data_IF_886207479619
#
_entry.id   IF_886207479619
#
_cell.length_a   1.000
_cell.length_b   1.000
_cell.length_c   1.000
_cell.angle_alpha   90.00
_cell.angle_beta   90.00
_cell.angle_gamma   90.00
#
_symmetry.space_group_name_H-M   'P 1'
#
loop_
_entity.id
_entity.type
_entity.pdbx_description
1 polymer ?
#
# COMPACT_ATOMS: atom_id res chain seq x y z
N UNK A 1 -8.84 7.53 -22.14
CA UNK A 1 -8.96 6.79 -20.71
C UNK A 1 -7.67 7.19 -19.68
N UNK A 2 -8.28 7.62 -18.87
CA UNK A 2 -7.66 8.23 -17.63
C UNK A 2 -6.94 6.84 -17.39
N UNK A 3 -5.09 7.12 -16.95
CA UNK A 3 -4.39 5.84 -16.41
C UNK A 3 -4.94 6.39 -15.08
N UNK A 4 -4.84 4.98 -14.20
CA UNK A 4 -4.85 4.93 -12.72
C UNK A 4 -3.82 5.43 -12.13
N UNK A 5 -4.29 6.84 -11.63
CA UNK A 5 -3.09 7.45 -10.85
C UNK A 5 -2.25 6.60 -9.38
N UNK A 6 -1.22 6.19 -9.64
CA UNK A 6 -0.58 5.37 -8.42
C UNK A 6 -0.08 6.27 -7.45
N UNK A 7 -0.90 6.80 -6.72
CA UNK A 7 -0.58 7.79 -5.83
C UNK A 7 0.16 7.71 -4.72
N UNK A 8 0.18 6.18 -4.39
CA UNK A 8 1.02 5.25 -3.35
C UNK A 8 2.29 5.67 -3.94
N UNK A 9 2.65 4.78 -5.11
CA UNK A 9 3.82 4.61 -5.43
C UNK A 9 4.78 5.88 -5.54
N UNK A 10 3.92 7.29 -6.19
CA UNK A 10 4.55 8.30 -6.18
C UNK A 10 4.82 8.99 -4.75
N UNK A 11 3.93 9.07 -3.69
CA UNK A 11 4.44 9.63 -2.72
C UNK A 11 5.60 9.05 -2.09
N UNK A 12 5.14 7.35 -2.43
CA UNK A 12 6.83 6.28 -1.84
C UNK A 12 8.08 7.30 -2.75
N UNK A 13 7.70 6.95 -4.15
CA UNK A 13 9.22 7.84 -4.70
C UNK A 13 9.30 8.94 -4.33
N UNK A 14 8.90 10.28 -3.59
CA UNK A 14 8.89 11.46 -3.58
C UNK A 14 9.95 11.88 -2.29
N UNK A 15 9.67 10.08 -1.82
CA UNK A 15 9.97 10.19 -0.60
C UNK A 15 11.43 9.61 -0.68
N UNK A 16 11.84 8.89 -1.51
CA UNK A 16 12.99 7.97 -1.96
C UNK A 16 12.75 6.44 -0.92
N UNK A 17 11.11 5.76 -0.59
CA UNK A 17 11.16 5.30 0.18
C UNK A 17 11.00 3.93 -0.89
N UNK A 18 10.34 3.05 -0.59
CA UNK A 18 10.20 1.74 -1.50
C UNK A 18 9.31 0.90 -0.70
N UNK A 19 8.15 0.90 -1.72
CA UNK A 19 7.15 -0.03 -0.28
C UNK A 19 7.16 -1.81 -0.17
N UNK A 20 7.28 -2.31 1.24
CA UNK A 20 6.92 -3.74 1.19
C UNK A 20 6.01 -4.50 0.46
N UNK A 21 6.36 -5.99 0.18
CA UNK A 21 5.42 -6.42 -0.49
C UNK A 21 4.24 -6.53 -0.25
N UNK A 22 4.28 -6.94 1.46
CA UNK A 22 2.49 -7.06 2.41
C UNK A 22 1.56 -5.49 2.00
N UNK A 23 2.43 -4.68 1.59
CA UNK A 23 1.75 -3.20 1.08
C UNK A 23 0.97 -3.13 0.46
N UNK A 24 1.52 -3.56 -1.31
CA UNK A 24 1.35 -3.79 -2.23
C UNK A 24 -0.04 -4.98 -2.16
N UNK A 25 0.31 -6.07 -1.53
CA UNK A 25 -0.92 -7.04 -1.32
C UNK A 25 -2.22 -6.14 -0.84
N UNK A 26 -2.06 -5.71 0.41
CA UNK A 26 -3.16 -4.90 1.08
C UNK A 26 -3.97 -4.68 0.10
N UNK A 27 -2.84 -3.19 -0.59
CA UNK A 27 -3.97 -2.60 -1.93
C UNK A 27 -4.75 -3.07 -2.43
N UNK A 28 -3.71 -3.96 -3.42
CA UNK A 28 -4.32 -4.71 -4.25
C UNK A 28 -6.26 -5.61 -3.45
N UNK A 29 -5.73 -5.87 -2.80
CA UNK A 29 -7.00 -6.41 -1.96
C UNK A 29 -8.09 -5.44 -1.38
N UNK A 30 -7.54 -4.42 -0.90
CA UNK A 30 -8.59 -3.19 -0.75
C UNK A 30 -9.39 -2.41 -1.91
N UNK A 31 -8.20 -2.57 -2.65
CA UNK A 31 -8.75 -1.85 -4.75
C UNK A 31 -9.80 -2.98 -5.19
N UNK A 32 -9.93 -4.54 -4.67
CA UNK A 32 -10.97 -5.38 -5.31
C UNK A 32 -12.34 -5.51 -4.14
N UNK A 33 -12.26 -4.37 -2.86
CA UNK A 33 -13.60 -4.57 -2.12
C UNK A 33 -13.16 -5.80 -0.76
N UNK A 34 -12.18 -6.24 -1.00
CA UNK A 34 -11.38 -7.20 -0.10
C UNK A 34 -11.57 -7.22 1.46
N UNK A 35 -12.09 -8.09 2.50
CA UNK A 35 -11.91 -8.05 3.75
C UNK A 35 -10.79 -8.65 4.22
N UNK A 36 -9.95 -8.24 4.85
CA UNK A 36 -8.92 -9.35 6.02
C UNK A 36 -8.36 -8.45 7.09
N UNK A 37 -7.28 -9.56 7.69
CA UNK A 37 -6.69 -9.06 8.79
C UNK A 37 -5.34 -8.56 8.34
N UNK A 38 -4.78 -7.60 8.52
CA UNK A 38 -3.36 -7.22 8.53
C UNK A 38 -2.52 -7.21 9.93
N UNK A 39 -2.01 -8.82 10.30
CA UNK A 39 -1.05 -8.59 11.14
C UNK A 39 0.47 -8.20 11.00
N UNK A 40 1.11 -7.11 11.46
CA UNK A 40 2.15 -6.81 11.30
C UNK A 40 3.05 -6.35 12.65
N UNK A 41 4.39 -6.10 12.70
CA UNK A 41 4.84 -5.93 13.97
C UNK A 41 4.83 -4.43 13.97
N UNK A 42 5.72 -3.72 14.75
CA UNK A 42 5.77 -1.98 15.48
C UNK A 42 6.57 -1.88 14.21
N UNK A 43 6.61 -0.70 13.81
CA UNK A 43 7.68 -0.53 13.03
C UNK A 43 7.87 -1.23 11.17
N UNK A 44 7.00 -1.97 10.77
CA UNK A 44 6.96 -2.63 9.83
C UNK A 44 6.48 -1.56 8.81
N UNK A 45 5.84 -0.44 8.84
CA UNK A 45 4.97 0.02 8.23
C UNK A 45 3.34 0.06 8.20
N UNK A 46 3.03 -0.29 8.50
CA UNK A 46 1.26 -0.99 8.05
C UNK A 46 1.11 -0.31 8.22
N UNK A 47 1.02 1.26 8.63
CA UNK A 47 -0.07 2.41 8.51
C UNK A 47 -0.02 2.76 7.03
N UNK A 48 1.08 2.05 6.42
CA UNK A 48 1.26 3.01 4.96
C UNK A 48 0.12 1.51 4.09
N UNK A 49 0.10 0.50 4.61
CA UNK A 49 -0.79 -0.48 4.01
C UNK A 49 -2.14 -0.39 3.77
N UNK A 50 -2.57 0.54 4.81
CA UNK A 50 -4.30 0.87 4.61
C UNK A 50 -4.48 2.33 4.28
N UNK A 51 -3.53 2.62 3.72
CA UNK A 51 -3.88 4.27 3.02
C UNK A 51 -4.56 4.23 1.69
#
# INVERSE_FOLDING_TARGET
>A
MSRPTDFARRWFLARGWKPFAFQKEVWAAVKNGESGLLHASTGSGKTYAVW
#
